data_IF_441691482288
#
_entry.id   IF_441691482288
#
_cell.length_a   1.000
_cell.length_b   1.000
_cell.length_c   1.000
_cell.angle_alpha   90.00
_cell.angle_beta   90.00
_cell.angle_gamma   90.00
#
_symmetry.space_group_name_H-M   'P 1'
#
loop_
_entity.id
_entity.type
_entity.pdbx_description
1 polymer ?
#
# COMPACT_ATOMS: atom_id res chain seq x y z
N UNK A 1 12.49 -42.54 -4.11
CA UNK A 1 12.38 -41.04 -4.96
C UNK A 1 11.54 -40.19 -3.77
N UNK A 2 11.95 -38.65 -3.84
CA UNK A 2 11.77 -37.96 -3.19
C UNK A 2 11.23 -37.34 -4.12
N UNK A 3 9.56 -37.01 -3.76
CA UNK A 3 8.60 -36.51 -4.57
C UNK A 3 9.13 -35.01 -4.47
N UNK A 4 9.07 -34.70 -6.12
CA UNK A 4 9.32 -33.55 -6.57
C UNK A 4 8.25 -32.83 -6.37
N UNK A 5 7.77 -32.39 -5.47
CA UNK A 5 6.53 -31.08 -5.95
C UNK A 5 6.77 -30.20 -5.90
N UNK A 6 5.64 -30.23 -7.50
CA UNK A 6 6.04 -28.82 -8.15
C UNK A 6 5.54 -27.62 -7.35
N UNK A 7 6.28 -26.94 -7.00
CA UNK A 7 6.19 -25.44 -6.33
C UNK A 7 5.24 -24.63 -7.28
N UNK A 8 4.11 -24.45 -7.22
CA UNK A 8 2.88 -23.76 -8.12
C UNK A 8 3.24 -22.72 -8.37
N UNK A 9 3.78 -22.11 -9.41
CA UNK A 9 4.01 -20.90 -9.77
C UNK A 9 3.38 -20.01 -9.09
N UNK A 10 3.53 -19.41 -7.93
CA UNK A 10 2.87 -17.93 -7.81
C UNK A 10 2.88 -16.18 -8.65
N UNK A 11 2.08 -16.03 -9.42
CA UNK A 11 1.80 -14.59 -10.06
C UNK A 11 1.43 -13.82 -9.09
N UNK A 12 1.82 -12.82 -9.26
CA UNK A 12 3.19 -12.20 -10.24
C UNK A 12 4.54 -12.66 -9.43
N UNK A 13 5.44 -13.07 -10.33
CA UNK A 13 6.66 -13.39 -9.75
C UNK A 13 7.29 -12.01 -8.97
N UNK A 14 8.11 -12.43 -7.61
CA UNK A 14 8.91 -11.64 -7.08
C UNK A 14 9.70 -10.68 -8.02
N UNK A 15 10.03 -9.56 -7.68
CA UNK A 15 10.94 -8.88 -8.85
C UNK A 15 9.75 -8.27 -10.00
N UNK A 16 8.63 -8.44 -10.10
CA UNK A 16 7.86 -8.28 -11.76
C UNK A 16 7.66 -7.16 -11.56
N UNK A 17 7.42 -6.51 -12.32
CA UNK A 17 7.00 -5.16 -12.65
C UNK A 17 5.26 -5.39 -13.13
N UNK A 18 4.64 -4.54 -12.88
CA UNK A 18 2.96 -4.79 -12.44
C UNK A 18 2.46 -3.49 -12.91
N UNK A 19 1.48 -3.23 -13.96
CA UNK A 19 0.54 -2.33 -13.55
C UNK A 19 -0.74 -2.42 -11.78
N UNK A 20 -1.18 -1.82 -11.70
CA UNK A 20 -1.88 -1.45 -10.61
C UNK A 20 -3.33 -0.71 -10.96
N UNK A 21 -4.57 -0.98 -10.54
CA UNK A 21 -5.86 0.00 -11.42
C UNK A 21 -6.62 -0.57 -10.33
N UNK A 22 -6.90 0.99 -10.08
CA UNK A 22 -7.84 1.46 -9.16
C UNK A 22 -9.78 1.69 -10.05
N UNK A 23 -10.79 0.73 -9.36
CA UNK A 23 -11.94 0.74 -10.45
C UNK A 23 -12.85 1.99 -8.99
N UNK A 24 -13.79 2.14 -9.39
CA UNK A 24 -14.95 2.38 -8.67
C UNK A 24 -16.03 1.62 -8.86
N UNK A 25 -17.40 1.63 -7.95
CA UNK A 25 -17.89 0.35 -7.88
C UNK A 25 -18.76 0.17 -8.89
N UNK A 26 -19.05 1.01 -10.02
CA UNK A 26 -19.39 0.81 -11.65
C UNK A 26 -19.01 0.18 -12.32
N UNK A 27 -17.90 0.07 -12.42
CA UNK A 27 -16.71 -0.59 -12.71
C UNK A 27 -15.72 0.37 -14.02
N UNK A 28 -16.21 1.67 -13.39
CA UNK A 28 -15.33 2.69 -13.85
C UNK A 28 -13.55 2.44 -13.69
N UNK A 29 -12.69 2.74 -14.51
CA UNK A 29 -11.08 2.90 -14.14
C UNK A 29 -10.99 4.06 -13.93
N UNK A 30 -10.64 4.69 -12.23
CA UNK A 30 -10.68 5.38 -12.30
C UNK A 30 -8.97 6.22 -11.70
N UNK A 31 -8.08 4.96 -11.60
CA UNK A 31 -6.74 5.12 -11.67
C UNK A 31 -5.92 4.46 -12.16
N UNK A 32 -4.70 4.50 -12.75
CA UNK A 32 -3.60 3.53 -13.25
C UNK A 32 -2.23 3.87 -12.56
N UNK A 33 -1.76 2.72 -12.21
CA UNK A 33 -0.06 3.46 -12.02
C UNK A 33 0.53 2.20 -12.71
N UNK A 34 1.45 2.68 -13.05
CA UNK A 34 2.74 2.35 -14.47
C UNK A 34 3.88 1.62 -13.69
N UNK A 35 4.43 0.76 -13.63
CA UNK A 35 5.53 0.11 -13.40
C UNK A 35 6.05 -0.33 -11.84
N UNK A 36 4.95 -0.61 -10.84
CA UNK A 36 4.79 -0.96 -9.85
C UNK A 36 5.77 -2.46 -9.72
N UNK A 37 6.75 -2.48 -8.61
CA UNK A 37 7.56 -3.50 -8.32
C UNK A 37 6.90 -4.29 -7.25
N UNK A 38 6.72 -6.09 -7.76
CA UNK A 38 6.82 -6.71 -6.54
C UNK A 38 7.75 -7.00 -6.30
N UNK A 39 7.26 -6.63 -4.55
CA UNK A 39 8.60 -7.10 -3.74
C UNK A 39 7.85 -8.89 -2.97
N UNK A 40 6.98 -8.54 -2.71
CA UNK A 40 6.32 -10.14 -2.21
C UNK A 40 5.03 -10.29 -3.01
N UNK A 41 5.31 -11.83 -2.64
CA UNK A 41 3.64 -12.29 -3.31
C UNK A 41 3.50 -13.60 -2.38
N UNK A 42 2.34 -13.69 -1.42
CA UNK A 42 2.04 -14.45 -0.48
C UNK A 42 0.64 -15.13 -0.94
N UNK A 43 0.34 -16.18 -0.37
CA UNK A 43 -1.49 -16.52 -0.22
C UNK A 43 -1.97 -15.64 0.41
N UNK A 44 -1.31 -14.97 1.67
CA UNK A 44 -2.16 -13.57 2.49
C UNK A 44 -2.35 -12.18 1.91
N UNK A 45 -0.74 -12.14 0.67
CA UNK A 45 -1.07 -10.67 0.62
C UNK A 45 -0.02 -10.64 -0.67
N UNK A 46 -0.51 -9.34 -1.29
CA UNK A 46 0.76 -8.66 -2.46
C UNK A 46 1.61 -7.73 -1.11
N UNK A 47 3.01 -7.55 -1.39
CA UNK A 47 3.54 -6.22 -1.04
C UNK A 47 4.36 -5.78 -2.16
N UNK A 48 3.92 -4.58 -2.38
CA UNK A 48 4.25 -3.81 -3.70
C UNK A 48 5.24 -2.96 -3.05
N UNK A 49 6.26 -1.81 -4.29
CA UNK A 49 7.42 -1.11 -3.95
C UNK A 49 6.49 0.14 -5.13
N UNK A 50 6.35 0.80 -4.69
CA UNK A 50 6.58 2.18 -5.98
C UNK A 50 7.08 3.24 -5.58
N UNK A 51 8.20 3.91 -6.78
CA UNK A 51 8.72 4.61 -6.68
C UNK A 51 9.02 5.59 -7.96
N UNK A 52 8.66 6.70 -8.45
CA UNK A 52 8.89 7.61 -9.31
C UNK A 52 7.83 7.19 -10.54
N UNK A 53 6.76 6.58 -9.42
CA UNK A 53 5.89 5.71 -10.62
C UNK A 53 4.96 6.85 -11.08
N UNK A 54 4.32 6.34 -12.58
CA UNK A 54 3.52 6.87 -13.07
C UNK A 54 2.20 7.18 -12.81
N UNK A 55 0.86 7.76 -12.10
CA UNK A 55 -0.26 7.53 -12.12
C UNK A 55 -1.33 8.44 -13.13
N UNK A 56 -1.72 7.65 -13.86
CA UNK A 56 -2.75 8.14 -15.03
C UNK A 56 -4.80 7.62 -14.12
N UNK A 57 -5.29 9.24 -14.04
CA UNK A 57 -6.19 9.28 -13.98
C UNK A 57 -6.76 9.80 -14.87
N UNK A 58 -8.58 8.82 -15.28
CA UNK A 58 -8.54 8.95 -17.03
C UNK A 58 -9.08 10.26 -17.11
N UNK A 59 -9.58 11.23 -16.14
CA UNK A 59 -10.67 12.24 -16.92
C UNK A 59 -9.44 13.58 -16.39
N UNK A 60 -8.25 13.13 -15.69
CA UNK A 60 -7.11 14.39 -15.14
C UNK A 60 -5.94 14.19 -16.06
N UNK A 61 -5.06 15.08 -15.94
CA UNK A 61 -3.44 15.20 -15.64
C UNK A 61 -2.39 14.32 -15.18
N UNK A 62 -2.13 13.02 -15.87
CA UNK A 62 -0.99 12.19 -14.87
C UNK A 62 0.26 12.81 -14.17
N UNK A 63 0.10 12.39 -13.29
CA UNK A 63 1.28 12.98 -12.05
C UNK A 63 2.12 11.55 -11.53
N UNK A 64 3.04 12.13 -10.94
CA UNK A 64 4.21 11.29 -10.25
C UNK A 64 4.33 11.02 -9.04
N UNK A 65 4.44 10.01 -7.98
CA UNK A 65 4.71 9.74 -7.13
C UNK A 65 6.50 9.84 -6.56
N UNK A 66 6.56 10.76 -6.11
CA UNK A 66 7.90 11.20 -6.03
C UNK A 66 8.69 10.10 -4.97
N UNK A 67 7.93 9.99 -3.66
CA UNK A 67 8.33 9.63 -2.61
C UNK A 67 8.11 7.76 -2.63
N UNK A 68 8.96 7.19 -1.93
CA UNK A 68 9.33 5.76 -2.39
C UNK A 68 7.84 5.16 -1.24
N UNK A 69 7.33 4.27 -1.60
CA UNK A 69 5.96 3.56 -0.66
C UNK A 69 5.94 2.33 -0.50
N UNK A 70 5.75 1.51 0.30
CA UNK A 70 5.19 0.07 0.44
C UNK A 70 3.86 0.26 0.00
N UNK A 71 3.41 -0.86 -0.55
CA UNK A 71 1.89 -0.95 -0.74
C UNK A 71 1.57 -1.88 -0.74
N UNK A 72 1.13 -2.61 0.55
CA UNK A 72 0.31 -3.77 1.41
C UNK A 72 -0.89 -4.19 0.61
N UNK A 73 -1.30 -5.15 0.07
CA UNK A 73 -2.95 -5.72 -0.32
C UNK A 73 -3.40 -7.01 -0.14
N UNK A 74 -3.42 -7.16 1.47
CA UNK A 74 -3.91 -8.40 1.56
C UNK A 74 -5.15 -9.13 0.25
N UNK A 75 -4.50 -10.23 0.31
CA UNK A 75 -5.90 -10.97 -0.29
C UNK A 75 -7.22 -11.98 0.20
N UNK A 76 -7.43 -11.79 1.66
CA UNK A 76 -8.34 -11.93 1.90
C UNK A 76 -9.20 -10.96 3.06
N UNK A 77 -8.77 -10.01 2.66
CA UNK A 77 -9.35 -8.30 3.87
C UNK A 77 -9.52 -7.09 2.95
N UNK A 78 -10.62 -6.40 3.33
CA UNK A 78 -11.28 -5.69 2.03
C UNK A 78 -10.67 -4.20 2.20
N UNK A 79 -9.03 -4.08 2.20
CA UNK A 79 -8.69 -2.83 2.36
C UNK A 79 -7.21 -2.72 1.38
N UNK A 80 -5.97 -1.67 1.14
CA UNK A 80 -5.40 -1.65 0.69
C UNK A 80 -4.39 -0.64 1.72
N UNK A 81 -2.92 -0.97 1.31
CA UNK A 81 -2.57 0.53 2.50
C UNK A 81 -1.46 0.81 2.36
N UNK A 82 -1.06 2.28 1.74
CA UNK A 82 -0.45 2.77 1.40
C UNK A 82 1.22 3.22 2.29
N UNK A 83 2.34 2.93 2.31
CA UNK A 83 3.12 3.09 3.43
C UNK A 83 4.23 4.21 2.80
N UNK A 84 3.82 5.43 3.19
CA UNK A 84 4.94 6.28 2.40
C UNK A 84 5.98 6.67 3.24
N UNK A 85 7.32 6.25 2.93
CA UNK A 85 8.26 6.51 3.69
C UNK A 85 9.38 7.06 3.66
N UNK A 86 8.88 8.20 4.97
CA UNK A 86 9.77 9.62 4.58
C UNK A 86 11.17 8.87 5.48
N UNK A 87 12.06 10.36 5.89
CA UNK A 87 13.22 9.94 6.28
C UNK A 87 13.28 9.58 7.90
N UNK A 88 12.07 9.97 8.27
CA UNK A 88 12.10 9.86 10.14
C UNK A 88 10.59 9.07 10.56
N UNK A 89 9.47 9.56 9.71
CA UNK A 89 8.14 8.81 9.89
C UNK A 89 7.61 8.49 8.67
N UNK A 90 6.70 7.24 8.90
CA UNK A 90 5.80 6.86 7.77
C UNK A 90 4.23 7.45 7.63
N UNK A 91 4.13 7.70 6.67
CA UNK A 91 2.74 8.58 6.62
C UNK A 91 2.05 7.39 5.77
N UNK A 92 0.67 6.77 6.82
CA UNK A 92 0.37 5.66 6.39
C UNK A 92 -1.40 6.10 5.91
N UNK A 93 -1.50 5.40 4.72
CA UNK A 93 -2.87 5.84 4.14
C UNK A 93 -3.58 4.64 3.57
N UNK A 94 -4.81 4.19 4.41
CA UNK A 94 -5.66 2.76 3.51
C UNK A 94 -6.54 2.95 3.32
N UNK A 95 -7.13 2.23 2.36
CA UNK A 95 -8.30 2.47 1.17
C UNK A 95 -9.16 1.35 1.28
N UNK A 96 -10.18 1.47 1.35
CA UNK A 96 -11.28 0.42 1.76
C UNK A 96 -11.70 -0.43 0.61
N UNK A 97 -11.37 -0.97 0.27
CA UNK A 97 -11.38 -1.85 -1.24
C UNK A 97 -11.65 -3.01 -0.80
N UNK A 98 -11.90 -3.63 -2.35
CA UNK A 98 -12.30 -5.03 -2.77
C UNK A 98 -10.84 -5.66 -2.45
N UNK A 99 -10.98 -6.58 -2.25
CA UNK A 99 -9.86 -7.94 -2.48
C UNK A 99 -9.01 -7.79 -3.67
N UNK A 100 -7.57 -7.54 -3.92
CA UNK A 100 -6.95 -7.83 -5.01
C UNK A 100 -7.38 -8.69 -6.02
N UNK A 101 -7.15 -8.67 -7.03
CA UNK A 101 -6.89 -9.51 -8.30
C UNK A 101 -6.17 -9.18 -9.35
N UNK A 102 -5.26 -10.39 -9.51
CA UNK A 102 -4.16 -10.20 -10.96
C UNK A 102 -4.15 -11.16 -11.89
N UNK A 103 -4.46 -10.03 -13.09
CA UNK A 103 -4.87 -11.11 -14.71
C UNK A 103 -4.00 -10.09 -15.44
N UNK A 104 -3.80 -9.73 -16.53
CA UNK A 104 -2.83 -9.15 -17.44
C UNK A 104 -1.76 -8.40 -17.22
N UNK A 105 -1.30 -9.02 -16.21
CA UNK A 105 -0.20 -8.23 -15.66
C UNK A 105 -0.10 -7.24 -14.61
N UNK A 106 -1.51 -7.45 -14.55
CA UNK A 106 -2.36 -6.22 -13.95
C UNK A 106 -3.05 -6.58 -12.17
N UNK A 107 -2.54 -5.87 -11.06
CA UNK A 107 -3.09 -6.14 -10.03
C UNK A 107 -4.52 -4.93 -10.09
N UNK A 108 -5.56 -5.80 -9.89
CA UNK A 108 -6.69 -4.78 -10.18
C UNK A 108 -7.98 -4.77 -8.77
N UNK A 109 -8.17 -4.04 -7.99
CA UNK A 109 -9.04 -3.55 -7.39
C UNK A 109 -10.26 -2.54 -7.41
N UNK A 110 -11.44 -2.72 -6.54
CA UNK A 110 -12.33 -1.95 -6.56
C UNK A 110 -12.26 -1.16 -5.31
N UNK A 111 -12.33 0.54 -5.60
CA UNK A 111 -11.99 1.52 -4.60
C UNK A 111 -13.12 1.82 -4.00
N UNK A 112 -13.34 1.32 -2.23
CA UNK A 112 -14.99 1.73 -1.40
C UNK A 112 -15.46 2.94 -0.92
N UNK A 113 -14.25 4.52 -1.50
CA UNK A 113 -14.42 5.46 -1.13
C UNK A 113 -14.36 6.46 0.36
N UNK A 114 -13.57 4.73 1.29
CA UNK A 114 -13.47 5.46 2.26
C UNK A 114 -12.26 4.70 3.23
N UNK A 115 -11.42 6.16 3.54
CA UNK A 115 -10.26 6.09 4.10
C UNK A 115 -9.90 6.26 5.12
N UNK A 116 -8.69 5.77 5.88
CA UNK A 116 -7.87 6.23 6.93
C UNK A 116 -6.41 6.73 6.51
N UNK A 117 -6.48 7.70 7.42
CA UNK A 117 -4.82 8.56 7.49
C UNK A 117 -4.15 8.64 8.95
N UNK A 118 -2.98 8.38 8.83
CA UNK A 118 -2.50 7.69 10.39
C UNK A 118 -1.22 8.76 10.01
N UNK A 119 -0.77 10.09 10.27
CA UNK A 119 0.31 10.44 10.21
C UNK A 119 1.23 11.03 12.08
N UNK A 120 2.49 11.09 11.71
CA UNK A 120 3.29 11.05 13.01
C UNK A 120 2.26 12.07 14.10
N UNK A 121 1.78 12.17 14.81
CA UNK A 121 1.86 12.58 16.42
C UNK A 121 0.37 13.14 15.93
N UNK A 122 -0.32 12.43 15.22
CA UNK A 122 -1.37 12.69 15.20
C UNK A 122 -2.56 11.06 15.09
N UNK A 123 -3.55 11.21 16.23
CA UNK A 123 -4.46 10.29 15.97
C UNK A 123 -4.80 9.74 14.19
N UNK A 124 -5.45 8.37 14.58
CA UNK A 124 -5.75 7.79 13.23
C UNK A 124 -6.86 8.76 12.97
N UNK A 125 -7.15 9.10 11.41
CA UNK A 125 -8.07 9.84 11.07
C UNK A 125 -9.18 8.76 10.14
N UNK A 126 -10.55 9.10 9.80
CA UNK A 126 -11.34 8.51 9.39
C UNK A 126 -11.23 9.77 8.10
N UNK A 127 -10.99 9.72 6.99
CA UNK A 127 -11.64 10.54 5.81
C UNK A 127 -12.39 10.18 4.99
N UNK A 128 -12.82 11.41 4.40
CA UNK A 128 -13.66 11.04 2.69
C UNK A 128 -15.03 10.31 2.52
N UNK A 129 -15.64 10.30 4.53
CA UNK A 129 -16.59 10.27 4.61
C UNK A 129 -17.62 10.86 3.71
N UNK A 130 -17.77 12.09 2.89
CA UNK A 130 -18.53 12.88 2.27
C UNK A 130 -18.53 12.46 0.95
N UNK A 131 -17.79 11.87 0.54
CA UNK A 131 -17.33 10.66 -0.94
C UNK A 131 -17.88 9.41 -0.74
N UNK A 132 -17.54 8.76 -0.15
CA UNK A 132 -18.45 7.64 0.36
C UNK A 132 -19.38 7.81 0.74
N UNK A 133 -20.34 8.87 1.40
CA UNK A 133 -21.93 8.71 1.13
C UNK A 133 -22.61 9.31 -0.22
N UNK A 134 -21.99 10.08 -0.58
CA UNK A 134 -22.00 10.38 -2.57
C UNK A 134 -22.26 9.03 -3.29
N UNK A 135 -21.12 8.51 -3.12
CA UNK A 135 -20.91 7.24 -4.28
C UNK A 135 -21.81 6.04 -3.97
N UNK A 136 -21.65 6.08 -2.86
CA UNK A 136 -22.84 4.69 -2.02
C UNK A 136 -24.52 5.25 -2.67
N UNK A 137 -24.93 6.31 -2.57
CA UNK A 137 -25.83 6.33 -3.19
C UNK A 137 -25.94 6.60 -4.80
N UNK A 138 -25.06 7.16 -5.49
CA UNK A 138 -24.43 7.55 -6.90
C UNK A 138 -24.36 5.75 -7.42
N UNK A 139 -23.70 4.96 -6.98
CA UNK A 139 -24.07 3.47 -7.75
C UNK A 139 -24.21 2.40 -6.92
N UNK A 140 -25.28 2.79 -5.81
CA UNK A 140 -26.16 2.31 -5.02
C UNK A 140 -25.97 0.85 -4.47
N UNK A 141 -24.93 1.20 -3.75
CA UNK A 141 -23.95 0.28 -2.58
C UNK A 141 -24.81 -0.79 -2.03
N UNK A 142 -24.70 -2.20 -2.44
CA UNK A 142 -25.91 -2.80 -1.52
C UNK A 142 -25.13 -2.89 0.50
N UNK A 143 -26.36 -2.95 1.29
CA UNK A 143 -26.31 -3.05 2.28
C UNK A 143 -25.05 -4.05 3.15
N UNK A 144 -25.04 -5.13 2.39
CA UNK A 144 -24.34 -5.84 2.77
C UNK A 144 -22.80 -5.38 2.39
N UNK A 145 -22.71 -4.05 1.35
CA UNK A 145 -21.37 -4.57 1.32
C UNK A 145 -20.46 -2.88 2.07
N UNK A 146 -21.74 -2.29 2.63
CA UNK A 146 -21.45 -0.99 3.55
C UNK A 146 -20.78 -1.60 4.91
N UNK A 147 -22.11 -3.34 5.18
CA UNK A 147 -21.49 -3.62 6.14
C UNK A 147 -20.19 -4.16 6.35
N UNK A 148 -19.62 -4.83 5.08
CA UNK A 148 -18.24 -5.17 4.90
C UNK A 148 -17.14 -3.95 4.88
N UNK A 149 -17.65 -2.79 4.69
CA UNK A 149 -16.78 -1.78 4.52
C UNK A 149 -16.55 -1.12 5.84
N UNK A 150 -17.12 -1.18 6.83
CA UNK A 150 -17.75 -0.72 8.26
C UNK A 150 -16.76 -2.00 9.28
N UNK A 151 -17.19 -2.87 8.84
CA UNK A 151 -16.08 -4.25 9.52
C UNK A 151 -14.98 -4.29 9.16
N UNK A 152 -14.19 -3.53 7.73
CA UNK A 152 -12.95 -4.00 7.67
C UNK A 152 -12.20 -2.28 8.32
N UNK A 153 -13.45 -1.57 8.67
CA UNK A 153 -12.85 -0.21 8.80
C UNK A 153 -12.30 -0.42 10.60
N UNK A 154 -13.41 -1.16 11.32
CA UNK A 154 -13.35 -1.34 12.73
C UNK A 154 -11.96 -2.45 12.80
N UNK A 155 -11.95 -3.33 11.57
CA UNK A 155 -10.89 -4.55 11.58
C UNK A 155 -8.84 -3.39 11.77
N UNK A 156 -9.42 -2.47 10.85
CA UNK A 156 -8.05 -2.08 10.40
C UNK A 156 -7.76 -0.70 12.13
N UNK A 157 -8.60 -0.55 12.29
CA UNK A 157 -8.55 0.61 13.61
C UNK A 157 -8.01 0.07 14.64
N UNK A 158 -8.25 -2.20 15.22
CA UNK A 158 -8.28 -2.84 15.78
C UNK A 158 -6.34 -2.89 15.70
N UNK A 159 -6.43 -3.24 14.56
CA UNK A 159 -4.82 -3.72 13.71
C UNK A 159 -3.98 -2.33 13.82
N UNK A 160 -4.12 -1.07 14.52
CA UNK A 160 -3.79 0.08 14.46
C UNK A 160 -3.30 0.36 16.17
N UNK A 161 -4.71 0.03 17.00
CA UNK A 161 -4.53 -0.31 18.18
C UNK A 161 -3.10 -1.63 18.76
N UNK A 162 -3.18 -2.06 17.83
CA UNK A 162 -2.53 -3.13 18.65
C UNK A 162 -1.14 -3.41 17.71
N UNK A 163 -0.94 -2.56 17.08
CA UNK A 163 0.45 -2.20 16.46
C UNK A 163 0.42 -3.24 15.40
N UNK A 164 -0.07 -3.60 14.48
CA UNK A 164 -0.14 -4.95 13.89
C UNK A 164 0.22 -4.97 11.96
N UNK A 165 0.45 -5.35 11.93
CA UNK A 165 0.73 -5.80 10.53
C UNK A 165 1.28 -4.54 9.80
N UNK A 166 1.04 -3.75 9.11
CA UNK A 166 1.77 -2.54 8.37
C UNK A 166 2.01 -1.61 9.23
N UNK A 167 1.27 -1.62 10.52
CA UNK A 167 1.38 -0.58 11.67
C UNK A 167 2.71 -1.01 12.08
N UNK A 168 3.55 -2.37 12.44
CA UNK A 168 4.45 -2.93 13.16
C UNK A 168 5.49 -1.91 12.75
N UNK A 169 6.40 -1.25 13.40
CA UNK A 169 7.56 -0.86 12.78
C UNK A 169 8.54 -1.60 12.41
N UNK A 170 8.36 -2.80 13.14
CA UNK A 170 9.45 -3.94 12.62
C UNK A 170 9.43 -4.31 10.85
N UNK A 171 8.09 -4.45 10.69
CA UNK A 171 7.98 -5.61 9.51
C UNK A 171 7.83 -4.22 8.37
N UNK A 172 8.13 -2.81 9.00
CA UNK A 172 8.34 -1.94 7.78
C UNK A 172 10.28 -1.76 7.43
N UNK A 173 10.59 -1.83 8.63
CA UNK A 173 11.93 -1.89 8.28
C UNK A 173 12.36 -3.42 7.42
N UNK A 174 11.60 -4.74 7.78
CA UNK A 174 12.38 -5.44 7.23
C UNK A 174 12.01 -5.29 5.34
N UNK A 175 10.70 -4.98 5.23
CA UNK A 175 10.38 -4.54 3.89
C UNK A 175 11.81 -3.68 3.36
N UNK A 176 11.78 -2.43 4.00
CA UNK A 176 13.20 -1.68 3.58
C UNK A 176 14.26 -2.55 3.34
N UNK A 177 14.59 -2.77 4.23
CA UNK A 177 16.02 -3.85 4.05
C UNK A 177 15.56 -4.72 2.47
N UNK A 178 14.45 -5.40 2.28
CA UNK A 178 14.51 -6.06 1.20
C UNK A 178 14.15 -5.29 -0.03
N UNK A 179 13.83 -4.03 0.09
CA UNK A 179 14.06 -3.38 -1.34
C UNK A 179 15.28 -2.56 -1.08
N UNK A 180 16.65 -2.44 0.02
CA UNK A 180 17.37 -1.58 -0.31
C UNK A 180 18.24 -3.14 -1.41
N UNK A 181 18.27 -4.43 -1.03
CA UNK A 181 18.78 -5.25 -1.30
C UNK A 181 18.66 -5.44 -2.39
N UNK A 182 17.53 -5.15 -3.25
CA UNK A 182 16.98 -5.56 -4.70
C UNK A 182 17.87 -4.00 -5.09
N UNK A 183 18.65 -3.10 -4.45
CA UNK A 183 18.83 -1.70 -5.10
C UNK A 183 17.85 -0.61 -5.71
N UNK A 184 16.25 -1.11 -5.10
CA UNK A 184 15.11 0.10 -5.65
C UNK A 184 15.14 1.39 -4.56
N UNK A 185 15.45 1.10 -3.63
CA UNK A 185 16.01 2.22 -2.68
C UNK A 185 17.39 2.54 -2.44
N UNK A 186 17.71 3.89 -1.92
CA UNK A 186 19.41 4.12 -1.98
C UNK A 186 19.72 3.06 -0.48
N UNK A 187 20.98 2.14 -0.36
CA UNK A 187 21.22 1.75 0.76
C UNK A 187 21.28 2.78 1.81
N UNK A 188 21.67 3.70 2.30
CA UNK A 188 21.89 4.82 3.13
C UNK A 188 20.45 6.14 3.86
N UNK A 189 19.03 5.32 2.99
CA UNK A 189 18.10 5.47 2.73
C UNK A 189 17.70 5.69 4.53
N UNK A 190 17.53 6.87 5.45
CA UNK A 190 17.39 6.36 6.88
C UNK A 190 18.81 6.04 7.68
N UNK A 191 19.82 5.72 7.12
CA UNK A 191 21.18 5.85 7.80
C UNK A 191 21.31 6.92 8.74
N UNK A 192 21.84 6.51 9.91
CA UNK A 192 22.16 7.80 11.02
C UNK A 192 22.98 8.77 10.03
N UNK A 193 22.38 10.16 10.54
CA UNK A 193 23.46 10.94 10.01
C UNK A 193 24.76 10.74 10.45
N UNK A 194 25.85 11.01 9.78
CA UNK A 194 27.17 11.24 10.05
C UNK A 194 27.69 12.15 11.22
N UNK A 195 27.72 11.21 12.64
CA UNK A 195 28.37 12.33 13.46
C UNK A 195 28.66 13.24 13.11
N UNK A 196 28.61 14.36 13.35
CA UNK A 196 29.87 15.65 13.02
C UNK A 196 30.83 15.49 13.99
N UNK A 197 32.02 15.21 13.95
CA UNK A 197 32.97 15.52 15.26
C UNK A 197 32.89 17.03 15.20
N UNK A 198 32.51 17.13 16.56
CA UNK A 198 33.15 18.82 17.10
C UNK A 198 34.37 18.33 17.23
N UNK A 199 34.82 19.40 16.61
CA UNK A 199 36.25 19.94 15.88
C UNK A 199 35.99 20.78 17.70
N UNK A 200 36.92 19.99 18.53
CA UNK A 200 37.78 20.26 19.43
C UNK A 200 38.61 21.54 18.88
N UNK A 201 37.98 23.12 19.24
CA UNK A 201 38.63 23.99 19.60
C UNK A 201 39.66 24.39 20.49
N UNK A 202 41.05 24.07 20.20
CA UNK A 202 42.16 24.10 21.29
C UNK A 202 41.76 25.53 21.54
N UNK A 203 41.78 25.92 22.50
CA UNK A 203 42.39 26.95 22.83
C UNK A 203 43.40 27.46 23.27
#
# INVERSE_FOLDING_TARGET
MPENKNKEMKFPLLGAIVNVQAYKYNGYLYRQWNGVKVIRNTDDHFALFIYKTRVAETEKSSWVYREPVIWFMPKHENYNALIMLKKKHNYIYVNMASKPIYEDNTIKFIDFDLDIKSYPKRELAIVDRDEFAHNSKKYEYPESLKKIIYQTLELVVDKYEKQQYFFNPKLIDYYIDVIKKDNSLPKDFRAPEPTKSRRSKKD
#
